data_IF_237292545463
#
_entry.id   IF_237292545463
#
_cell.length_a   1.000
_cell.length_b   1.000
_cell.length_c   1.000
_cell.angle_alpha   90.00
_cell.angle_beta   90.00
_cell.angle_gamma   90.00
#
_symmetry.space_group_name_H-M   'P 1'
#
loop_
_entity.id
_entity.type
_entity.pdbx_description
1 polymer ?
#
# COMPACT_ATOMS: atom_id res chain seq x y z
N UNK A 1 -5.03 -86.17 -5.09
CA UNK A 1 -4.41 -85.42 -6.31
C UNK A 1 -4.55 -84.06 -6.13
N UNK A 2 -3.42 -83.47 -5.32
CA UNK A 2 -3.36 -82.44 -4.74
C UNK A 2 -2.54 -81.32 -5.36
N UNK A 3 -3.40 -79.82 -6.11
CA UNK A 3 -3.13 -79.06 -6.93
C UNK A 3 -2.56 -77.78 -6.04
N UNK A 4 -1.41 -77.98 -6.31
CA UNK A 4 -0.40 -76.68 -5.58
C UNK A 4 -0.85 -75.82 -6.50
N UNK A 5 -1.43 -74.44 -6.23
CA UNK A 5 -1.01 -73.72 -6.23
C UNK A 5 0.35 -72.56 -6.48
N UNK A 6 1.02 -72.04 -7.63
CA UNK A 6 2.08 -71.15 -7.58
C UNK A 6 2.16 -69.88 -6.84
N UNK A 7 3.12 -69.20 -6.15
CA UNK A 7 3.50 -68.14 -5.47
C UNK A 7 3.32 -67.11 -6.42
N UNK A 8 2.77 -65.60 -5.71
CA UNK A 8 1.78 -64.80 -6.69
C UNK A 8 2.95 -63.77 -6.41
N UNK A 9 3.95 -63.23 -7.14
CA UNK A 9 4.03 -62.24 -7.73
C UNK A 9 3.79 -60.77 -7.51
N UNK A 10 4.24 -60.68 -5.99
CA UNK A 10 3.49 -58.64 -5.86
C UNK A 10 4.64 -58.14 -6.19
N UNK A 11 4.12 -57.37 -7.47
CA UNK A 11 4.90 -56.39 -8.27
C UNK A 11 4.55 -54.68 -7.97
N UNK A 12 4.35 -54.18 -6.65
CA UNK A 12 3.93 -52.95 -6.16
C UNK A 12 5.26 -52.08 -6.93
N UNK A 13 5.03 -50.81 -7.41
CA UNK A 13 5.84 -50.23 -8.20
C UNK A 13 6.51 -49.41 -6.69
N UNK A 14 8.19 -49.39 -6.88
CA UNK A 14 8.49 -48.38 -5.74
C UNK A 14 8.05 -47.01 -5.44
N UNK A 15 7.28 -47.14 -4.06
CA UNK A 15 7.01 -45.15 -4.20
C UNK A 15 8.15 -44.28 -4.18
N UNK A 16 7.63 -43.35 -5.67
CA UNK A 16 8.79 -42.75 -6.30
C UNK A 16 8.59 -41.04 -4.49
N UNK A 17 9.40 -41.07 -3.92
CA UNK A 17 9.60 -40.21 -3.05
C UNK A 17 9.81 -38.76 -3.65
N UNK A 18 8.66 -38.23 -4.06
CA UNK A 18 8.72 -36.75 -4.63
C UNK A 18 9.44 -35.92 -3.19
N UNK A 19 11.21 -36.21 -3.29
CA UNK A 19 11.40 -34.85 -2.41
C UNK A 19 11.08 -33.62 -3.21
N UNK A 20 9.90 -33.18 -2.36
CA UNK A 20 9.68 -31.47 -2.60
C UNK A 20 10.66 -30.75 -1.77
N UNK A 21 12.31 -30.30 -2.56
CA UNK A 21 13.16 -29.25 -1.95
C UNK A 21 12.06 -28.34 -1.99
N UNK A 22 12.13 -27.75 -0.18
CA UNK A 22 11.43 -27.12 0.19
C UNK A 22 13.01 -25.64 -0.01
N UNK A 23 12.94 -24.98 -1.12
CA UNK A 23 13.98 -23.92 -1.00
C UNK A 23 13.39 -23.18 0.28
N UNK A 24 14.64 -22.65 0.55
CA UNK A 24 14.93 -21.62 1.81
C UNK A 24 13.88 -20.26 1.04
N UNK A 25 13.02 -19.38 2.38
CA UNK A 25 13.33 -18.59 1.99
C UNK A 25 13.62 -17.37 1.21
N UNK A 26 13.30 -16.78 0.10
CA UNK A 26 14.71 -15.49 -0.38
C UNK A 26 15.08 -14.76 0.71
N UNK A 27 16.07 -14.29 0.70
CA UNK A 27 16.66 -13.42 1.34
C UNK A 27 16.08 -12.13 0.59
N UNK A 28 15.93 -10.68 1.71
CA UNK A 28 15.88 -9.51 1.28
C UNK A 28 17.07 -9.28 0.14
N UNK A 29 18.43 -9.07 0.88
CA UNK A 29 19.21 -9.11 -0.43
C UNK A 29 19.01 -10.07 -2.19
N UNK A 30 18.26 -10.90 -1.82
CA UNK A 30 18.56 -11.45 -3.08
C UNK A 30 17.45 -11.18 -4.25
N UNK A 31 16.13 -10.95 -3.10
CA UNK A 31 15.09 -10.05 -3.39
C UNK A 31 15.26 -9.15 -4.27
N UNK A 32 16.39 -8.38 -3.72
CA UNK A 32 16.77 -7.15 -4.20
C UNK A 32 18.10 -6.66 -5.52
N UNK A 33 18.72 -7.68 -5.31
CA UNK A 33 19.58 -8.10 -6.78
C UNK A 33 18.63 -8.79 -7.68
N UNK A 34 17.57 -9.65 -7.15
CA UNK A 34 16.35 -9.54 -8.71
C UNK A 34 15.70 -8.39 -9.17
N UNK A 35 15.13 -7.69 -7.95
CA UNK A 35 14.20 -6.65 -8.80
C UNK A 35 15.48 -5.88 -9.33
N UNK A 36 16.84 -5.76 -9.15
CA UNK A 36 17.68 -4.43 -10.10
C UNK A 36 18.21 -5.61 -11.02
N UNK A 37 18.60 -6.78 -11.23
CA UNK A 37 18.51 -7.24 -12.70
C UNK A 37 17.26 -7.25 -13.75
N UNK A 38 16.11 -7.15 -13.23
CA UNK A 38 15.29 -7.14 -13.82
C UNK A 38 15.34 -6.13 -15.17
N UNK A 39 14.42 -6.44 -16.56
CA UNK A 39 15.10 -5.57 -17.40
C UNK A 39 14.08 -4.47 -16.96
N UNK A 40 12.39 -4.12 -16.71
CA UNK A 40 12.20 -3.45 -16.37
C UNK A 40 11.50 -3.39 -15.06
N UNK A 41 11.98 -2.26 -14.12
CA UNK A 41 11.36 -2.28 -13.05
C UNK A 41 10.51 -1.33 -12.22
N UNK A 42 9.48 -1.05 -11.55
CA UNK A 42 8.55 -0.83 -11.34
C UNK A 42 8.89 -0.32 -9.24
N UNK A 43 9.55 0.92 -9.02
CA UNK A 43 9.80 0.71 -7.47
C UNK A 43 8.17 1.79 -7.04
N UNK A 44 7.48 1.51 -6.22
CA UNK A 44 6.48 2.04 -5.49
C UNK A 44 6.65 2.59 -3.66
N UNK A 45 6.34 3.54 -3.27
CA UNK A 45 7.23 3.57 -2.18
C UNK A 45 5.47 4.37 -1.19
N UNK A 46 4.96 3.77 -0.17
CA UNK A 46 3.91 4.87 0.50
C UNK A 46 5.19 5.77 0.83
N UNK A 47 4.60 6.94 1.81
CA UNK A 47 5.08 8.03 1.93
C UNK A 47 5.04 8.16 3.60
N UNK A 48 3.70 8.62 3.93
CA UNK A 48 3.59 8.56 5.53
C UNK A 48 4.29 7.42 6.10
N UNK A 49 5.19 7.21 7.22
CA UNK A 49 5.65 5.54 8.09
C UNK A 49 6.51 5.22 7.07
N UNK A 50 6.96 5.57 6.22
CA UNK A 50 7.76 4.34 4.93
C UNK A 50 8.73 5.29 4.58
N UNK A 51 9.02 6.61 4.13
CA UNK A 51 9.89 7.79 3.76
C UNK A 51 9.88 8.86 4.38
N UNK A 52 8.69 9.25 5.18
CA UNK A 52 8.51 10.39 5.87
C UNK A 52 7.97 10.15 7.54
N UNK A 53 8.35 10.63 8.67
CA UNK A 53 7.57 10.29 9.64
C UNK A 53 6.35 10.67 10.19
N UNK A 54 5.24 9.86 10.58
CA UNK A 54 4.60 10.33 11.44
C UNK A 54 4.57 11.63 12.03
N UNK A 55 4.19 12.53 11.62
CA UNK A 55 4.16 13.97 12.41
C UNK A 55 2.23 14.47 12.94
N UNK A 56 2.27 15.45 13.79
CA UNK A 56 0.94 16.06 14.48
C UNK A 56 0.35 16.86 13.21
N UNK A 57 1.28 18.05 12.61
CA UNK A 57 0.77 18.91 11.44
C UNK A 57 1.39 17.96 10.29
N UNK A 58 0.47 17.34 9.13
CA UNK A 58 0.47 16.90 7.98
C UNK A 58 1.05 17.60 6.99
N UNK A 59 1.27 19.09 7.30
CA UNK A 59 1.91 19.79 6.07
C UNK A 59 3.68 19.63 6.86
N UNK A 60 4.08 19.38 7.35
CA UNK A 60 5.54 19.20 8.59
C UNK A 60 6.23 18.08 8.02
N UNK A 61 5.14 16.78 7.26
CA UNK A 61 6.23 15.19 7.05
C UNK A 61 6.70 15.79 5.73
N UNK A 62 7.93 15.62 6.16
CA UNK A 62 9.28 15.98 5.39
C UNK A 62 9.52 14.68 5.36
N UNK A 63 9.81 14.71 3.73
CA UNK A 63 11.00 13.01 3.35
C UNK A 63 12.20 12.69 4.86
N UNK A 64 12.65 11.95 5.06
CA UNK A 64 13.62 11.65 5.73
C UNK A 64 15.04 11.77 5.09
N UNK A 65 16.17 12.26 5.93
CA UNK A 65 17.53 12.54 5.19
C UNK A 65 17.65 11.68 4.14
N UNK A 66 18.08 11.74 2.50
CA UNK A 66 18.32 10.66 1.73
C UNK A 66 17.45 10.45 1.06
N UNK A 67 16.60 9.93 1.52
CA UNK A 67 15.30 9.32 0.75
C UNK A 67 15.11 10.34 -0.68
N UNK A 68 15.19 11.16 -0.74
CA UNK A 68 14.73 11.99 -2.02
C UNK A 68 15.31 11.83 -2.82
N UNK A 69 16.88 12.12 -2.96
CA UNK A 69 18.25 11.67 -3.30
C UNK A 69 18.20 10.47 -4.19
N UNK A 70 17.50 9.30 -2.92
CA UNK A 70 17.78 7.42 -3.04
C UNK A 70 16.68 7.72 -4.45
N UNK A 71 15.64 7.94 -4.69
CA UNK A 71 14.14 7.86 -5.45
C UNK A 71 14.93 8.58 -6.93
N UNK A 72 15.47 9.80 -6.80
CA UNK A 72 15.67 10.54 -7.88
C UNK A 72 16.55 9.97 -8.57
N UNK A 73 17.75 9.23 -7.78
CA UNK A 73 18.78 8.29 -8.66
C UNK A 73 17.97 7.10 -9.12
N UNK A 74 16.94 6.41 -9.03
CA UNK A 74 16.32 5.10 -9.38
C UNK A 74 15.53 5.55 -10.28
N UNK A 75 14.82 6.84 -10.73
CA UNK A 75 14.42 7.57 -11.35
C UNK A 75 14.87 7.83 -12.61
N UNK A 76 16.42 8.08 -12.46
CA UNK A 76 17.44 8.47 -13.57
C UNK A 76 17.76 7.13 -14.61
N UNK A 77 17.68 6.06 -13.44
CA UNK A 77 18.04 4.83 -14.42
C UNK A 77 17.21 4.41 -15.36
N UNK A 78 18.02 3.54 -16.80
CA UNK A 78 17.07 3.02 -17.75
C UNK A 78 15.55 2.44 -17.03
N UNK A 79 14.94 2.27 -17.74
CA UNK A 79 13.91 1.10 -17.97
C UNK A 79 13.11 1.03 -15.81
N UNK A 80 13.39 2.09 -15.40
CA UNK A 80 12.96 1.99 -14.33
C UNK A 80 11.95 3.00 -13.48
N UNK A 81 10.98 2.66 -13.12
CA UNK A 81 9.94 3.83 -12.87
C UNK A 81 9.86 3.69 -11.58
N UNK A 82 9.52 4.93 -10.99
CA UNK A 82 9.55 5.20 -9.42
C UNK A 82 8.27 6.25 -9.24
N UNK A 83 7.72 5.72 -8.05
CA UNK A 83 5.88 6.40 -7.49
C UNK A 83 6.05 6.57 -6.24
N UNK A 84 5.44 7.43 -5.43
CA UNK A 84 5.18 7.54 -4.45
C UNK A 84 3.43 7.08 -4.24
N UNK A 85 2.86 6.25 -3.57
CA UNK A 85 2.02 6.38 -3.34
C UNK A 85 1.46 6.58 -2.01
N UNK A 86 0.12 7.57 -2.05
CA UNK A 86 -0.23 7.91 -0.92
C UNK A 86 -1.98 8.00 -0.62
N UNK A 87 -2.24 8.14 0.64
CA UNK A 87 -3.60 8.64 0.94
C UNK A 87 -3.52 10.27 1.34
N UNK A 88 -2.80 10.77 0.92
CA UNK A 88 -2.93 12.34 0.73
C UNK A 88 -3.16 12.50 -0.95
N UNK A 89 -3.80 13.82 -0.71
CA UNK A 89 -4.05 14.09 -2.19
C UNK A 89 -3.20 14.46 -2.87
N UNK A 90 -2.42 14.15 -4.41
CA UNK A 90 -1.36 14.56 -5.10
C UNK A 90 -0.96 15.93 -5.04
N UNK A 91 -2.02 16.58 -4.69
CA UNK A 91 -1.05 18.13 -4.28
C UNK A 91 -0.18 18.26 -2.96
N UNK A 92 -0.99 17.71 -2.01
CA UNK A 92 -0.32 17.23 -0.78
C UNK A 92 0.53 16.70 -0.51
N UNK A 93 0.93 15.73 -1.45
CA UNK A 93 1.57 14.75 -1.41
C UNK A 93 2.74 15.64 -2.14
N UNK A 94 2.47 16.16 -3.09
CA UNK A 94 3.46 16.64 -3.79
C UNK A 94 4.28 18.21 -3.24
N UNK A 95 3.46 18.63 -2.44
CA UNK A 95 4.38 19.71 -1.29
C UNK A 95 4.87 19.28 0.06
N UNK A 96 4.42 18.28 0.38
CA UNK A 96 5.16 17.54 1.46
C UNK A 96 6.55 16.55 1.03
N UNK A 97 6.55 15.80 -0.16
CA UNK A 97 7.75 14.93 -0.75
C UNK A 97 8.79 15.45 -1.22
N UNK A 98 8.83 16.63 -2.15
CA UNK A 98 10.05 17.65 -2.43
C UNK A 98 10.18 16.80 -3.75
N UNK A 99 8.94 15.58 -4.40
CA UNK A 99 9.44 14.55 -5.76
C UNK A 99 9.16 15.45 -6.85
N UNK A 100 10.42 15.46 -7.66
CA UNK A 100 10.26 16.17 -9.10
C UNK A 100 10.32 15.07 -10.11
N UNK A 101 9.76 15.35 -11.04
CA UNK A 101 9.85 14.50 -12.09
C UNK A 101 11.58 13.45 -12.95
N UNK A 102 11.76 12.61 -13.08
CA UNK A 102 10.40 11.79 -13.20
C UNK A 102 9.56 11.13 -12.40
N UNK A 103 9.95 11.41 -11.11
CA UNK A 103 8.90 10.06 -9.89
C UNK A 103 7.52 10.91 -9.86
N UNK A 104 6.78 9.25 -10.35
CA UNK A 104 5.33 9.37 -10.04
C UNK A 104 4.86 9.76 -8.87
N UNK A 105 3.79 11.03 -8.67
CA UNK A 105 2.95 10.91 -7.60
C UNK A 105 1.77 10.74 -7.25
N UNK A 106 0.99 10.16 -6.95
CA UNK A 106 -0.07 9.08 -7.08
C UNK A 106 -0.72 8.99 -5.59
N UNK A 107 -1.70 9.81 -5.65
CA UNK A 107 -2.55 10.45 -4.49
C UNK A 107 -4.03 9.71 -4.24
N UNK A 108 -4.75 9.75 -3.03
CA UNK A 108 -5.98 8.89 -2.71
C UNK A 108 -5.94 7.99 -2.80
N UNK A 109 -4.71 7.13 -1.84
CA UNK A 109 -4.67 5.91 -1.93
C UNK A 109 -4.48 4.80 -3.49
N UNK A 110 -4.01 5.45 -4.35
CA UNK A 110 -3.82 4.74 -5.79
C UNK A 110 -4.71 5.44 -6.75
N UNK A 111 -5.84 6.65 -6.43
CA UNK A 111 -6.75 6.62 -7.54
C UNK A 111 -6.59 8.06 -8.43
N UNK A 112 -6.00 8.70 -7.78
CA UNK A 112 -5.58 10.05 -8.24
C UNK A 112 -3.93 10.43 -8.78
N UNK A 113 -3.86 10.55 -9.87
CA UNK A 113 -2.82 10.84 -10.74
C UNK A 113 -2.46 11.81 -11.63
N UNK A 114 -1.58 12.38 -12.11
CA UNK A 114 -1.40 13.55 -13.04
C UNK A 114 -2.39 13.97 -13.77
N UNK A 115 -2.87 12.92 -14.56
CA UNK A 115 -3.92 12.82 -15.54
C UNK A 115 -5.31 13.06 -14.78
N UNK A 116 -5.46 13.52 -13.54
CA UNK A 116 -6.95 13.25 -12.99
C UNK A 116 -7.00 11.88 -11.88
N UNK A 117 -8.17 11.71 -11.54
CA UNK A 117 -8.65 10.23 -10.65
C UNK A 117 -9.08 9.58 -12.15
N UNK A 118 -8.52 8.29 -12.11
CA UNK A 118 -8.75 7.05 -13.10
C UNK A 118 -10.34 7.14 -13.28
N UNK A 119 -10.93 7.18 -12.69
CA UNK A 119 -12.48 7.55 -12.72
C UNK A 119 -13.23 8.62 -11.81
N UNK A 120 -13.16 10.13 -12.65
CA UNK A 120 -13.55 10.98 -12.27
C UNK A 120 -15.59 10.56 -11.05
N UNK A 121 -15.64 11.45 -10.15
CA UNK A 121 -16.63 10.86 -9.48
C UNK A 121 -17.98 11.24 -10.17
N UNK A 122 -18.93 10.91 -10.69
CA UNK A 122 -20.22 10.77 -11.45
C UNK A 122 -21.40 11.69 -10.70
N UNK A 123 -22.08 11.51 -11.01
CA UNK A 123 -23.49 12.41 -10.40
C UNK A 123 -23.91 11.47 -8.94
N UNK A 124 -23.93 10.32 -9.18
CA UNK A 124 -24.66 9.24 -8.27
C UNK A 124 -23.81 9.09 -7.59
N UNK A 125 -21.91 9.60 -7.46
CA UNK A 125 -20.82 9.47 -6.62
C UNK A 125 -21.12 10.74 -5.54
N UNK A 126 -21.52 11.94 -6.15
CA UNK A 126 -21.89 13.21 -5.45
C UNK A 126 -22.68 12.94 -4.20
N UNK A 127 -23.85 12.58 -4.95
CA UNK A 127 -25.05 12.54 -4.24
C UNK A 127 -24.56 11.25 -2.64
N UNK A 128 -24.02 10.05 -3.18
CA UNK A 128 -23.34 9.18 -1.79
C UNK A 128 -22.89 10.34 -0.76
N UNK A 129 -21.86 11.13 -1.96
CA UNK A 129 -20.20 11.68 -0.86
C UNK A 129 -20.95 12.54 -0.18
N UNK A 130 -22.03 13.67 -0.19
CA UNK A 130 -22.64 14.47 0.19
C UNK A 130 -23.46 14.18 1.21
N UNK A 131 -24.40 12.98 1.39
CA UNK A 131 -24.66 12.18 2.12
C UNK A 131 -23.81 11.91 3.74
N UNK A 132 -22.41 11.12 2.77
CA UNK A 132 -21.03 10.59 3.81
C UNK A 132 -20.99 12.19 4.76
N UNK A 133 -20.48 13.27 4.08
CA UNK A 133 -20.42 14.44 4.70
C UNK A 133 -21.34 14.99 5.53
N UNK A 134 -22.22 15.10 5.40
CA UNK A 134 -23.27 15.82 6.31
C UNK A 134 -23.58 14.46 7.47
N UNK A 135 -23.81 13.33 7.70
CA UNK A 135 -23.82 12.58 8.57
C UNK A 135 -22.10 12.44 9.42
N UNK A 136 -20.94 12.70 8.60
CA UNK A 136 -20.08 12.98 9.44
C UNK A 136 -20.01 14.76 10.10
N UNK A 137 -20.60 15.34 9.67
CA UNK A 137 -20.71 16.95 10.09
C UNK A 137 -21.69 16.60 11.35
N UNK A 138 -22.74 16.00 11.24
CA UNK A 138 -23.54 15.60 12.67
C UNK A 138 -22.48 15.22 13.88
N UNK A 139 -21.81 14.00 13.56
CA UNK A 139 -20.73 13.48 14.68
C UNK A 139 -19.77 14.51 14.78
N UNK A 140 -19.07 15.38 14.25
CA UNK A 140 -18.49 16.61 14.88
C UNK A 140 -19.18 17.64 15.47
N UNK A 141 -20.24 17.58 15.40
CA UNK A 141 -21.02 18.55 15.69
C UNK A 141 -21.19 18.14 17.44
N UNK A 142 -21.55 16.60 17.74
CA UNK A 142 -21.54 16.48 18.92
C UNK A 142 -20.26 15.46 19.81
N UNK A 143 -19.09 15.98 18.92
CA UNK A 143 -18.24 15.45 19.60
C UNK A 143 -16.63 16.96 19.49
N UNK A 144 -16.73 17.35 20.20
CA UNK A 144 -15.37 18.55 20.58
C UNK A 144 -14.54 18.14 20.39
N UNK A 145 -13.42 18.52 19.30
CA UNK A 145 -12.14 18.35 18.66
C UNK A 145 -12.30 17.51 17.37
N UNK A 146 -12.80 16.86 16.98
CA UNK A 146 -13.28 16.23 16.03
C UNK A 146 -13.34 17.05 15.32
N UNK A 147 -12.96 16.61 13.96
CA UNK A 147 -12.98 17.58 11.92
C UNK A 147 -13.34 16.32 11.09
N UNK A 148 -13.63 16.88 10.18
CA UNK A 148 -13.80 16.54 8.78
C UNK A 148 -12.68 17.17 7.67
N UNK A 149 -12.00 16.18 7.34
CA UNK A 149 -11.30 16.48 5.84
C UNK A 149 -12.19 16.39 4.97
N UNK A 150 -11.89 17.00 3.62
CA UNK A 150 -13.29 16.82 2.63
C UNK A 150 -12.08 16.78 1.64
N UNK A 151 -12.61 15.63 0.57
CA UNK A 151 -11.55 15.02 -0.14
C UNK A 151 -12.20 15.15 -1.56
N UNK A 152 -11.66 14.99 -2.49
CA UNK A 152 -12.91 14.91 -4.22
C UNK A 152 -13.64 13.61 -4.30
N UNK A 153 -13.29 12.34 -3.63
CA UNK A 153 -13.76 11.34 -3.53
C UNK A 153 -14.50 10.69 -2.40
N UNK A 154 -13.98 11.34 -1.18
CA UNK A 154 -13.95 10.72 0.36
C UNK A 154 -14.13 12.03 1.30
N UNK A 155 -14.86 11.64 2.32
CA UNK A 155 -14.59 12.58 3.59
C UNK A 155 -13.93 11.38 4.58
N UNK A 156 -12.89 12.29 5.34
CA UNK A 156 -12.00 11.66 6.62
C UNK A 156 -12.82 12.57 8.01
N UNK A 157 -13.47 11.32 9.08
CA UNK A 157 -13.47 12.15 10.18
C UNK A 157 -12.03 12.35 11.01
N UNK A 158 -11.53 12.57 11.41
CA UNK A 158 -10.55 13.13 12.47
C UNK A 158 -11.12 13.01 13.90
N UNK A 159 -10.43 12.30 14.81
CA UNK A 159 -10.82 12.53 16.56
C UNK A 159 -9.47 12.85 17.07
N UNK A 160 -8.21 12.22 16.43
CA UNK A 160 -7.41 12.44 17.21
C UNK A 160 -7.07 13.87 18.04
N UNK A 161 -7.48 14.29 18.14
CA UNK A 161 -7.51 16.22 18.94
C UNK A 161 -8.81 15.97 20.15
N UNK A 162 -9.85 14.51 19.76
CA UNK A 162 -10.31 14.43 20.90
C UNK A 162 -9.85 13.93 22.12
N UNK A 163 -10.13 15.15 23.04
CA UNK A 163 -9.34 14.96 24.63
C UNK A 163 -9.96 13.76 25.27
N UNK A 164 -11.54 12.88 25.41
CA UNK A 164 -11.89 11.97 25.76
C UNK A 164 -12.14 11.02 25.09
N UNK A 165 -11.45 10.26 25.89
CA UNK A 165 -11.17 8.47 24.62
C UNK A 165 -12.67 8.31 24.30
N UNK A 166 -13.56 8.09 25.66
CA UNK A 166 -15.17 7.60 25.31
C UNK A 166 -15.94 8.18 24.07
N UNK A 167 -15.79 9.62 23.83
CA UNK A 167 -16.05 10.24 22.83
C UNK A 167 -15.35 9.82 21.68
N UNK A 168 -14.25 9.85 21.54
CA UNK A 168 -13.60 9.22 20.27
C UNK A 168 -13.74 8.53 20.15
N UNK A 169 -14.12 7.24 20.86
CA UNK A 169 -14.68 5.78 20.40
C UNK A 169 -15.98 5.71 19.72
N UNK A 170 -16.83 6.31 20.25
CA UNK A 170 -17.95 6.67 20.17
C UNK A 170 -18.30 7.10 18.81
N UNK A 171 -17.71 8.54 18.43
CA UNK A 171 -17.57 8.92 16.95
C UNK A 171 -17.53 7.98 15.96
N UNK A 172 -16.38 7.33 16.06
CA UNK A 172 -15.39 6.48 15.22
C UNK A 172 -16.53 5.11 14.92
N UNK A 173 -17.32 4.70 16.08
CA UNK A 173 -18.43 3.55 15.87
C UNK A 173 -19.62 4.32 15.17
N UNK A 174 -20.13 5.72 15.77
CA UNK A 174 -21.03 6.10 14.58
C UNK A 174 -20.60 6.51 13.62
N UNK A 175 -20.06 6.46 13.05
CA UNK A 175 -19.28 6.81 11.43
C UNK A 175 -19.34 5.24 11.14
N UNK A 176 -18.51 4.33 11.80
CA UNK A 176 -18.67 2.92 10.97
C UNK A 176 -20.48 2.58 10.95
N UNK A 177 -20.80 2.72 11.78
CA UNK A 177 -22.37 2.17 11.93
C UNK A 177 -23.36 2.93 11.23
N UNK A 178 -23.13 3.81 10.87
CA UNK A 178 -24.13 5.43 9.69
C UNK A 178 -23.73 5.07 8.86
N UNK A 179 -22.31 6.31 8.49
CA UNK A 179 -22.12 6.75 7.08
C UNK A 179 -21.36 5.55 6.12
N UNK A 180 -20.62 4.93 6.74
CA UNK A 180 -19.91 3.95 6.23
C UNK A 180 -20.56 2.72 5.87
N UNK A 181 -21.98 2.66 6.15
CA UNK A 181 -22.82 1.71 5.83
C UNK A 181 -23.93 2.18 4.47
N UNK A 182 -23.64 3.35 3.72
CA UNK A 182 -24.58 3.83 3.14
C UNK A 182 -23.85 2.99 1.67
N UNK A 183 -24.69 2.41 0.66
CA UNK A 183 -24.12 1.61 -0.82
C UNK A 183 -23.58 2.70 -1.18
N UNK A 184 -22.53 1.91 -1.78
CA UNK A 184 -21.60 2.52 -2.60
C UNK A 184 -20.38 3.40 -1.51
N UNK A 185 -20.32 3.50 -0.06
CA UNK A 185 -19.41 3.53 0.35
C UNK A 185 -18.48 2.97 0.58
N UNK A 186 -17.24 2.99 0.50
CA UNK A 186 -15.93 1.98 0.93
C UNK A 186 -15.13 2.96 2.29
N UNK A 187 -14.55 1.84 2.91
CA UNK A 187 -14.32 2.76 4.53
C UNK A 187 -12.68 2.04 4.36
N UNK A 188 -12.09 2.89 5.15
CA UNK A 188 -11.02 2.69 5.35
C UNK A 188 -10.43 3.21 6.92
N UNK A 189 -10.31 2.22 8.06
CA UNK A 189 -9.83 2.54 9.35
C UNK A 189 -8.79 3.25 9.48
N UNK A 190 -8.39 3.47 10.36
CA UNK A 190 -6.93 4.61 10.66
C UNK A 190 -6.91 4.55 12.10
N UNK A 191 -5.54 5.00 12.56
CA UNK A 191 -5.50 5.41 13.95
C UNK A 191 -6.10 6.84 14.03
N UNK A 192 -7.12 6.51 15.14
CA UNK A 192 -7.86 7.99 15.43
C UNK A 192 -8.57 8.72 14.12
N UNK A 193 -9.20 7.95 12.98
CA UNK A 193 -9.38 8.12 12.24
C UNK A 193 -9.84 7.14 11.49
N UNK A 194 -11.23 7.78 10.07
CA UNK A 194 -12.25 6.81 9.69
C UNK A 194 -12.27 7.79 8.20
N UNK A 195 -11.82 7.34 6.73
CA UNK A 195 -11.92 7.30 5.52
C UNK A 195 -13.26 7.17 5.20
N UNK A 196 -14.28 7.88 4.75
CA UNK A 196 -15.16 6.97 4.27
C UNK A 196 -15.50 7.70 2.59
N UNK A 197 -14.73 6.57 1.63
CA UNK A 197 -14.67 6.98 -0.26
C UNK A 197 -16.20 6.38 -0.74
N UNK A 198 -16.80 7.29 -1.64
CA UNK A 198 -17.23 6.95 -2.84
C UNK A 198 -16.81 5.82 -3.96
N UNK A 199 -15.71 5.68 -3.70
CA UNK A 199 -14.91 4.53 -4.62
C UNK A 199 -13.82 3.59 -3.79
N UNK A 200 -13.57 2.50 -4.49
CA UNK A 200 -12.56 1.67 -4.05
C UNK A 200 -11.22 2.45 -4.76
N UNK A 201 -10.48 2.72 -3.51
CA UNK A 201 -8.93 2.65 -3.89
C UNK A 201 -7.87 1.51 -3.59
N UNK A 202 -7.20 1.80 -4.05
CA UNK A 202 -6.12 0.41 -3.74
C UNK A 202 -4.84 0.82 -4.50
N UNK A 203 -4.08 0.58 -3.34
CA UNK A 203 -2.21 1.32 -3.87
C UNK A 203 -1.58 -0.05 -4.69
N UNK A 204 -2.36 -1.63 -4.63
CA UNK A 204 -2.21 -2.51 -5.31
C UNK A 204 -2.61 -2.48 -7.00
N UNK A 205 -3.91 -1.67 -6.78
CA UNK A 205 -4.75 -1.53 -8.15
C UNK A 205 -3.38 -0.64 -8.92
N UNK A 206 -3.15 0.37 -7.84
CA UNK A 206 -1.85 1.82 -8.60
C UNK A 206 -0.75 0.88 -9.19
N UNK A 207 -0.16 0.23 -8.14
CA UNK A 207 1.07 -1.07 -8.69
C UNK A 207 0.77 -1.63 -10.42
N UNK A 208 -0.50 -2.05 -9.94
CA UNK A 208 -0.91 -3.27 -11.13
C UNK A 208 -0.93 -2.44 -12.38
N UNK A 209 -1.94 -0.96 -12.57
CA UNK A 209 -1.79 -0.04 -13.57
C UNK A 209 -0.39 0.04 -13.85
N UNK A 210 0.79 0.69 -13.25
CA UNK A 210 2.15 1.41 -13.09
C UNK A 210 2.65 0.19 -14.14
N UNK A 211 2.78 -1.21 -13.17
CA UNK A 211 3.26 -2.57 -14.50
C UNK A 211 2.64 -2.43 -15.51
N UNK A 212 1.33 -2.58 -15.77
CA UNK A 212 0.74 -3.12 -17.13
C UNK A 212 1.57 -1.59 -18.28
N UNK A 213 1.43 -0.62 -17.68
CA UNK A 213 1.99 0.76 -18.27
C UNK A 213 3.23 1.07 -18.69
N UNK A 214 4.03 0.34 -18.07
CA UNK A 214 5.78 0.34 -18.62
C UNK A 214 6.10 -1.49 -18.69
N UNK A 215 5.18 -2.28 -18.37
CA UNK A 215 5.54 -3.32 -18.99
C UNK A 215 6.65 -4.01 -18.05
N UNK A 216 6.35 -3.76 -16.65
CA UNK A 216 8.06 -3.97 -15.45
C UNK A 216 7.59 -5.60 -15.46
N UNK A 217 8.70 -5.87 -15.66
CA UNK A 217 9.49 -7.64 -15.17
C UNK A 217 9.17 -7.52 -14.01
N UNK A 218 9.53 -6.43 -12.88
CA UNK A 218 9.14 -6.90 -11.09
C UNK A 218 8.82 -5.04 -10.84
N UNK A 219 7.76 -5.53 -9.70
CA UNK A 219 7.47 -4.35 -9.17
C UNK A 219 7.84 -4.61 -7.50
N UNK A 220 8.51 -3.23 -7.18
CA UNK A 220 8.84 -3.80 -5.92
C UNK A 220 8.22 -2.31 -4.89
N UNK A 221 7.29 -2.78 -3.94
CA UNK A 221 6.61 -1.52 -2.67
C UNK A 221 6.83 -2.34 -1.75
N UNK A 222 7.05 -0.97 -1.14
CA UNK A 222 7.64 -0.74 0.31
C UNK A 222 6.54 0.48 0.72
N UNK A 223 5.51 0.14 2.07
CA UNK A 223 4.92 0.19 2.95
C UNK A 223 4.74 0.03 4.27
N UNK A 224 4.13 0.84 5.11
CA UNK A 224 3.68 0.58 6.59
C UNK A 224 2.57 0.48 7.33
N UNK A 225 1.46 0.67 6.70
CA UNK A 225 0.33 0.63 6.84
C UNK A 225 -0.82 -0.94 6.48
N UNK A 226 -1.78 -0.37 7.13
CA UNK A 226 -2.97 -1.45 6.49
C UNK A 226 -3.70 -1.09 5.01
N UNK A 227 -3.30 0.05 4.68
CA UNK A 227 -3.84 0.40 3.35
C UNK A 227 -2.50 -0.49 2.52
N UNK A 228 -1.36 -0.30 2.84
CA UNK A 228 -0.28 -1.42 2.42
C UNK A 228 -0.33 -2.33 2.20
N UNK A 229 -0.81 -3.19 3.21
CA UNK A 229 -1.02 -4.93 3.71
C UNK A 229 -2.33 -4.67 1.99
N UNK A 230 -3.41 -4.70 1.96
CA UNK A 230 -4.01 -5.06 1.04
C UNK A 230 -3.11 -4.41 -0.62
N UNK A 231 -2.17 -3.81 -0.45
CA UNK A 231 -1.31 -3.94 -1.49
C UNK A 231 -0.23 -4.62 -1.66
N UNK A 232 0.37 -5.37 -0.76
CA UNK A 232 0.95 -6.52 -1.00
C UNK A 232 0.39 -7.89 -1.34
N UNK A 233 -0.85 -7.75 -0.87
CA UNK A 233 -1.56 -8.96 -0.91
C UNK A 233 -2.10 -9.01 -2.54
N UNK A 234 -1.89 -8.41 -3.29
CA UNK A 234 -2.17 -7.87 -4.78
C UNK A 234 -0.89 -7.98 -5.83
N UNK A 235 0.09 -8.21 -5.01
CA UNK A 235 1.74 -8.53 -5.81
C UNK A 235 1.42 -9.46 -6.68
N UNK A 236 2.40 -9.76 -7.52
CA UNK A 236 2.37 -10.99 -8.45
C UNK A 236 3.76 -11.87 -7.62
N UNK A 237 3.63 -12.68 -8.13
CA UNK A 237 4.86 -14.04 -7.27
C UNK A 237 6.20 -13.67 -7.96
N UNK A 238 6.27 -12.59 -8.76
CA UNK A 238 7.58 -12.13 -9.19
C UNK A 238 8.18 -11.03 -8.32
N UNK A 239 7.35 -10.14 -7.77
CA UNK A 239 7.39 -8.88 -7.17
C UNK A 239 7.75 -8.80 -5.63
N UNK A 240 8.04 -7.86 -5.30
CA UNK A 240 9.02 -7.97 -4.27
C UNK A 240 8.01 -7.03 -2.65
N UNK A 241 7.43 -7.39 -2.49
CA UNK A 241 6.68 -6.28 -0.96
C UNK A 241 7.87 -6.33 0.27
N UNK A 242 7.75 -5.15 0.39
CA UNK A 242 8.73 -4.95 1.63
C UNK A 242 7.90 -4.21 2.95
N UNK A 243 7.22 -4.80 3.84
CA UNK A 243 7.23 -4.16 5.07
C UNK A 243 7.84 -3.21 5.99
N UNK A 244 7.24 -1.77 6.50
CA UNK A 244 8.35 -0.93 7.34
C UNK A 244 8.00 -1.09 8.69
N UNK A 245 8.90 -1.71 9.65
CA UNK A 245 8.41 -1.91 10.93
C UNK A 245 7.78 -3.13 11.54
N UNK A 246 7.19 -3.27 12.35
CA UNK A 246 6.35 -4.52 13.02
C UNK A 246 5.27 -4.75 12.38
N UNK A 247 4.44 -6.24 13.15
CA UNK A 247 2.93 -6.45 13.01
C UNK A 247 3.01 -6.97 12.17
N UNK A 248 1.81 -7.93 11.77
CA UNK A 248 1.40 -8.87 10.69
C UNK A 248 1.68 -8.65 9.59
N UNK A 249 2.31 -8.97 8.39
CA UNK A 249 2.36 -8.73 6.82
C UNK A 249 2.23 -10.13 6.26
N UNK A 250 1.57 -9.21 4.71
CA UNK A 250 1.42 -9.94 3.88
C UNK A 250 2.81 -9.91 2.76
N UNK A 251 3.56 -8.79 2.90
CA UNK A 251 5.15 -8.77 2.47
C UNK A 251 5.65 -9.64 2.67
N UNK A 252 6.54 -10.48 1.49
CA UNK A 252 7.72 -11.09 2.00
C UNK A 252 8.82 -10.80 2.55
N UNK A 253 9.34 -9.43 2.18
CA UNK A 253 10.29 -8.99 3.51
C UNK A 253 10.34 -7.86 4.44
N UNK A 254 10.86 -7.56 5.18
CA UNK A 254 10.80 -6.37 5.88
C UNK A 254 12.34 -5.08 6.49
N UNK A 255 11.79 -4.44 6.68
CA UNK A 255 12.75 -3.60 6.92
C UNK A 255 12.47 -2.80 8.47
N UNK A 256 13.45 -2.45 9.60
CA UNK A 256 12.81 -1.90 10.93
C UNK A 256 12.08 -0.73 10.90
N UNK A 257 13.01 0.27 10.15
CA UNK A 257 12.26 1.42 9.75
C UNK A 257 12.75 2.30 8.56
N UNK A 258 12.46 3.86 9.02
CA UNK A 258 12.53 4.62 7.20
C UNK A 258 14.38 5.10 7.23
N UNK A 259 15.18 4.62 8.31
CA UNK A 259 16.85 4.42 8.05
C UNK A 259 16.79 3.85 7.00
N UNK A 260 16.39 2.87 7.56
CA UNK A 260 16.61 1.13 6.62
C UNK A 260 15.95 1.42 5.21
N UNK A 261 14.57 1.86 5.03
CA UNK A 261 14.27 2.14 3.79
C UNK A 261 15.06 3.29 2.74
N UNK A 262 15.62 4.10 3.22
CA UNK A 262 16.59 4.94 2.60
C UNK A 262 18.07 3.94 2.32
N UNK A 263 18.17 3.33 3.05
CA UNK A 263 19.72 2.50 2.90
C UNK A 263 19.22 1.36 1.80
N UNK A 264 18.21 0.74 1.73
CA UNK A 264 18.04 -0.08 1.00
C UNK A 264 17.38 0.42 -0.47
N UNK A 265 17.13 1.52 -0.60
CA UNK A 265 16.66 2.19 -1.71
C UNK A 265 18.21 2.86 -2.39
N UNK A 266 18.89 3.01 -1.57
CA UNK A 266 20.56 3.60 -2.32
C UNK A 266 21.30 2.41 -2.73
N UNK A 267 20.56 1.07 -1.78
CA UNK A 267 21.45 -0.23 -2.03
C UNK A 267 20.73 -0.65 -3.18
N UNK A 268 19.03 -0.23 -3.61
CA UNK A 268 19.01 -0.52 -5.18
C UNK A 268 19.61 -0.47 -6.17
N UNK A 269 19.29 1.32 -5.74
CA UNK A 269 20.13 2.11 -7.07
C UNK A 269 21.45 1.42 -7.43
N UNK A 270 22.41 1.24 -6.26
CA UNK A 270 23.65 1.09 -6.07
C UNK A 270 23.90 -0.78 -7.39
N UNK A 271 22.93 -1.48 -7.14
CA UNK A 271 23.01 -2.74 -7.96
C UNK A 271 22.47 -2.89 -9.47
N UNK A 272 21.57 -1.73 -9.62
CA UNK A 272 21.18 -1.80 -10.67
C UNK A 272 21.94 -0.70 -11.60
N UNK A 273 22.69 0.67 -11.26
CA UNK A 273 23.43 1.38 -11.81
C UNK A 273 24.77 0.76 -11.94
#
# INVERSE_FOLDING_TARGET
MLWLSPPGYDASPPAAHIVVRMSSPETLTDALRRAAAAETLVVACDYDGTLAPFVDDPGAAVPAPGAAAALERLAALPRTTVALLSGRNRAALAAVSGAVAPVELVGSHGSEWESGFDRPPGDDDEVVLSRIRGALEEIVTRTPGAHVELKPTSAVLHVRPVEDPSLRERALADALAGPARLAGAHVTEGKNVVEIAVREASKGAAISRLVAQTGAEVALFIGDDVTDERGFAQLRAQDVGIKVGDGPTAAGHRVADIPAVVRLLGTLADLRG
#
